data_IF_513393018171
#
_entry.id   IF_513393018171
#
_cell.length_a   1.000
_cell.length_b   1.000
_cell.length_c   1.000
_cell.angle_alpha   90.00
_cell.angle_beta   90.00
_cell.angle_gamma   90.00
#
_symmetry.space_group_name_H-M   'P 1'
#
loop_
_entity.id
_entity.type
_entity.pdbx_description
1 polymer ?
#
# COMPACT_ATOMS: atom_id res chain seq x y z
N UNK A 1 29.75 8.86 10.34
CA UNK A 1 28.64 8.53 9.99
C UNK A 1 27.90 7.13 10.06
N UNK A 2 28.44 5.71 10.64
CA UNK A 2 27.73 4.89 10.46
C UNK A 2 27.14 4.25 11.95
N UNK A 3 27.13 5.63 13.18
CA UNK A 3 26.62 5.14 14.61
C UNK A 3 25.46 5.86 14.78
N UNK A 4 25.11 6.90 13.56
CA UNK A 4 23.91 7.60 13.93
C UNK A 4 22.48 6.49 13.03
N UNK A 5 22.76 5.61 11.86
CA UNK A 5 22.03 4.79 11.79
C UNK A 5 21.26 3.71 11.97
N UNK A 6 21.71 3.17 13.09
CA UNK A 6 22.03 2.14 13.85
C UNK A 6 20.85 2.51 14.91
N UNK A 7 19.52 3.55 15.16
CA UNK A 7 19.11 4.23 16.24
C UNK A 7 17.61 3.27 15.63
N UNK A 8 17.26 3.20 14.34
CA UNK A 8 15.88 2.52 13.83
C UNK A 8 16.13 1.35 13.31
N UNK A 9 14.86 -0.30 13.82
CA UNK A 9 15.53 -1.04 12.97
C UNK A 9 14.42 -0.71 11.94
N UNK A 10 15.29 -1.61 10.73
CA UNK A 10 14.54 -1.31 9.53
C UNK A 10 13.48 -2.34 9.30
N UNK A 11 12.26 -2.27 8.96
CA UNK A 11 10.93 -3.15 9.00
C UNK A 11 11.27 -3.75 7.41
N UNK A 12 11.03 -4.94 6.83
CA UNK A 12 10.86 -5.29 5.39
C UNK A 12 9.49 -4.18 4.58
N UNK A 13 9.80 -4.02 3.50
CA UNK A 13 8.52 -2.96 2.71
C UNK A 13 8.42 -3.80 1.30
N UNK A 14 7.26 -3.74 0.82
CA UNK A 14 6.82 -3.86 -0.01
C UNK A 14 6.02 -2.67 -1.11
N UNK A 15 6.32 -2.27 -2.30
CA UNK A 15 5.75 -1.44 -3.08
C UNK A 15 5.16 -2.24 -3.89
N UNK A 16 3.89 -2.45 -4.79
CA UNK A 16 3.11 -2.36 -5.22
C UNK A 16 2.32 -1.19 -6.23
N UNK A 17 2.29 -1.42 -7.70
CA UNK A 17 1.97 -0.28 -8.28
C UNK A 17 0.31 -0.38 -8.79
N UNK A 18 -0.99 0.01 -8.49
CA UNK A 18 -1.73 -0.56 -9.29
C UNK A 18 -2.72 0.67 -10.73
N UNK A 19 -2.10 0.02 -11.88
CA UNK A 19 -2.92 0.87 -12.84
C UNK A 19 -4.23 1.34 -12.85
N UNK A 20 -4.80 2.71 -12.83
CA UNK A 20 -6.17 3.37 -12.90
C UNK A 20 -6.15 4.58 -14.20
N UNK A 21 -7.34 4.65 -14.08
CA UNK A 21 -7.80 5.51 -15.01
C UNK A 21 -7.02 7.27 -14.60
N UNK A 22 -6.58 7.78 -15.22
CA UNK A 22 -6.29 9.32 -14.26
C UNK A 22 -7.25 9.77 -13.90
N UNK A 23 -8.30 9.85 -14.22
CA UNK A 23 -9.50 10.30 -13.45
C UNK A 23 -10.20 9.67 -12.59
N UNK A 24 -9.89 8.75 -12.07
CA UNK A 24 -9.91 7.47 -10.38
C UNK A 24 -8.84 7.37 -9.81
N UNK A 25 -7.45 7.96 -10.01
CA UNK A 25 -6.78 8.12 -8.98
C UNK A 25 -6.75 7.94 -7.85
N UNK A 26 -8.41 8.93 -7.09
CA UNK A 26 -8.61 9.05 -5.90
C UNK A 26 -9.62 8.17 -5.54
N UNK A 27 -9.89 7.09 -6.39
CA UNK A 27 -11.55 6.12 -6.65
C UNK A 27 -11.13 5.14 -5.01
N UNK A 28 -10.02 4.92 -4.64
CA UNK A 28 -9.51 3.75 -3.68
C UNK A 28 -9.94 4.51 -2.50
N UNK A 29 -10.26 6.06 -2.19
CA UNK A 29 -10.56 6.72 -0.89
C UNK A 29 -12.11 7.03 -0.86
N UNK A 30 -12.93 6.58 -1.77
CA UNK A 30 -14.69 6.32 -2.13
C UNK A 30 -15.50 5.20 -2.33
N UNK A 31 -14.15 4.11 -2.96
CA UNK A 31 -14.96 2.90 -3.06
C UNK A 31 -14.75 2.09 -1.89
N UNK A 32 -16.44 1.74 -1.22
CA UNK A 32 -16.53 1.36 0.12
C UNK A 32 -15.71 -0.36 -0.08
N UNK A 33 -15.58 -0.79 -0.75
CA UNK A 33 -14.72 -2.29 -1.20
C UNK A 33 -13.48 -1.89 -0.98
N UNK A 34 -12.43 -1.15 -1.00
CA UNK A 34 -11.53 -0.50 -1.31
C UNK A 34 -11.02 -0.40 0.16
N UNK A 35 -11.84 0.60 0.55
CA UNK A 35 -11.84 1.14 1.54
C UNK A 35 -11.79 0.56 3.07
N UNK A 36 -12.60 -0.58 2.40
CA UNK A 36 -12.65 -1.91 3.98
C UNK A 36 -11.53 -2.73 3.81
N UNK A 37 -11.06 -2.86 2.89
CA UNK A 37 -9.79 -4.12 2.61
C UNK A 37 -8.78 -3.51 2.93
N UNK A 38 -8.18 -1.83 2.90
CA UNK A 38 -7.43 -1.01 3.07
C UNK A 38 -7.32 -1.19 4.78
N UNK A 39 -8.56 -0.64 5.58
CA UNK A 39 -8.76 -0.93 7.15
C UNK A 39 -8.61 -1.89 7.82
N UNK A 40 -9.25 -3.05 6.94
CA UNK A 40 -8.78 -4.31 7.23
C UNK A 40 -7.21 -4.79 7.47
N UNK A 41 -6.23 -4.30 6.35
CA UNK A 41 -4.72 -4.52 6.25
C UNK A 41 -4.63 -3.43 7.61
N UNK A 42 -4.64 -2.21 7.77
CA UNK A 42 -4.33 -1.42 8.44
C UNK A 42 -4.38 -2.10 10.20
N UNK A 43 -5.88 -2.13 10.05
CA UNK A 43 -5.49 -2.96 11.45
C UNK A 43 -4.79 -4.74 11.61
N UNK A 44 -4.62 -5.30 10.83
CA UNK A 44 -3.66 -6.42 10.99
C UNK A 44 -2.07 -5.97 11.14
N UNK A 45 -1.98 -4.51 10.50
CA UNK A 45 -0.61 -4.27 10.36
C UNK A 45 -0.16 -2.89 11.93
N UNK A 46 -1.15 -2.80 12.60
CA UNK A 46 -1.36 -1.96 13.73
C UNK A 46 -0.37 -2.47 14.99
N UNK A 47 0.80 -2.14 15.45
CA UNK A 47 1.36 -1.76 15.92
C UNK A 47 2.72 -2.57 15.48
N UNK A 48 2.66 -3.26 14.51
CA UNK A 48 3.95 -3.72 13.81
C UNK A 48 4.19 -3.48 11.92
N UNK A 49 3.67 -2.23 11.59
CA UNK A 49 3.48 -1.92 10.66
C UNK A 49 2.62 -0.77 10.02
N UNK A 50 2.70 -0.74 8.94
CA UNK A 50 1.60 0.47 7.96
C UNK A 50 0.72 0.35 6.84
N UNK A 51 0.33 0.80 6.15
CA UNK A 51 0.06 0.73 4.95
C UNK A 51 -0.27 2.47 4.37
N UNK A 52 0.50 2.40 2.88
CA UNK A 52 0.65 3.81 2.58
C UNK A 52 0.43 3.73 1.15
N UNK A 53 -0.54 4.77 0.62
CA UNK A 53 -1.43 4.66 -0.53
C UNK A 53 -1.26 6.05 -1.49
N UNK A 54 -0.57 6.19 -2.52
CA UNK A 54 -0.40 7.57 -3.40
C UNK A 54 -0.78 7.37 -4.97
N UNK A 55 -1.18 8.22 -5.47
CA UNK A 55 -1.34 8.04 -6.76
C UNK A 55 0.15 8.73 -7.43
N UNK A 56 0.11 8.35 -8.25
CA UNK A 56 0.82 8.85 -8.97
C UNK A 56 0.68 10.03 -9.91
N UNK A 57 1.83 11.31 -9.44
CA UNK A 57 1.53 12.42 -10.24
C UNK A 57 1.65 12.40 -11.71
N UNK A 58 2.49 11.74 -12.75
CA UNK A 58 2.90 11.83 -13.37
C UNK A 58 2.52 10.49 -14.52
N UNK A 59 2.12 9.63 -14.31
CA UNK A 59 1.95 7.97 -14.40
C UNK A 59 0.12 7.72 -13.78
N UNK A 60 -0.43 7.06 -14.83
CA UNK A 60 -2.06 6.41 -14.83
C UNK A 60 -2.06 5.25 -13.80
N UNK A 61 -1.13 5.62 -12.22
CA UNK A 61 -1.15 4.30 -11.33
C UNK A 61 -1.42 5.20 -9.83
N UNK A 62 -1.80 4.20 -8.85
CA UNK A 62 -1.70 3.95 -7.41
C UNK A 62 -0.59 3.47 -6.99
N UNK A 63 -0.19 4.24 -6.03
CA UNK A 63 1.37 3.22 -5.22
C UNK A 63 0.90 2.97 -4.19
N UNK A 64 0.82 1.57 -3.86
CA UNK A 64 0.33 0.86 -2.82
C UNK A 64 1.52 -0.05 -1.77
N UNK A 65 1.57 0.96 -0.93
CA UNK A 65 3.10 0.16 -0.42
C UNK A 65 3.09 -0.17 1.42
N UNK A 66 3.20 -1.20 1.68
CA UNK A 66 2.70 -2.13 3.10
C UNK A 66 4.55 -1.92 3.36
N UNK A 67 4.57 -1.56 4.81
CA UNK A 67 5.25 -1.90 5.79
C UNK A 67 5.04 -3.07 6.79
N UNK A 68 6.41 -3.89 7.51
CA UNK A 68 5.91 -4.51 8.64
C UNK A 68 6.95 -5.58 8.26
N UNK A 69 6.82 -6.84 9.66
CA UNK A 69 7.64 -7.76 10.03
C UNK A 69 7.96 -9.05 8.85
N UNK A 70 6.59 -9.24 8.59
CA UNK A 70 6.76 -10.53 7.45
C UNK A 70 6.79 -10.19 5.92
N UNK A 71 7.61 -10.31 5.05
CA UNK A 71 8.01 -10.07 3.73
C UNK A 71 6.77 -10.46 2.87
N UNK A 72 6.81 -11.92 2.79
CA UNK A 72 5.63 -12.49 2.42
C UNK A 72 4.04 -12.39 2.76
N UNK A 73 3.94 -11.69 3.74
CA UNK A 73 2.75 -11.94 4.20
C UNK A 73 2.44 -10.16 3.34
N UNK A 74 3.70 -9.23 3.24
CA UNK A 74 3.22 -8.07 2.99
C UNK A 74 3.06 -8.63 1.38
N UNK A 75 3.74 -9.13 1.08
CA UNK A 75 3.36 -9.32 -0.55
C UNK A 75 2.33 -9.50 -1.00
N UNK A 76 1.87 -10.17 -0.45
CA UNK A 76 -0.08 -10.83 -0.56
C UNK A 76 -0.65 -9.93 -0.49
N UNK A 77 -0.74 -8.92 0.90
CA UNK A 77 -1.29 -8.38 1.09
C UNK A 77 -1.37 -7.02 0.06
N UNK A 78 -0.20 -6.50 -0.49
CA UNK A 78 -0.09 -5.68 -1.01
C UNK A 78 -0.51 -6.12 -2.51
N UNK A 79 0.10 -7.05 -3.14
CA UNK A 79 -0.65 -7.46 -4.67
C UNK A 79 -2.41 -7.60 -4.73
N UNK A 80 -2.62 -8.41 -3.71
CA UNK A 80 -4.56 -8.26 -3.53
C UNK A 80 -5.38 -6.90 -3.74
N UNK A 81 -4.59 -5.65 -2.87
CA UNK A 81 -4.84 -4.69 -2.33
C UNK A 81 -4.99 -3.48 -3.88
N UNK A 82 -3.46 -3.91 -4.80
CA UNK A 82 -3.16 -3.43 -5.96
C UNK A 82 -4.67 -3.80 -7.20
N UNK A 83 -4.73 -4.85 -6.54
CA UNK A 83 -5.58 -5.84 -7.98
C UNK A 83 -6.78 -5.37 -8.13
N UNK A 84 -7.16 -4.97 -6.23
CA UNK A 84 -8.25 -4.54 -6.21
C UNK A 84 -8.50 -3.16 -6.37
N UNK A 85 -7.63 -2.55 -6.61
CA UNK A 85 -7.39 -1.16 -6.46
C UNK A 85 -8.03 -1.14 -8.27
N UNK A 86 -6.92 -1.73 -9.11
CA UNK A 86 -7.22 -1.79 -10.59
C UNK A 86 -7.88 -2.31 -10.60
N UNK A 87 -9.05 -3.13 -10.56
CA UNK A 87 -10.50 -3.63 -10.64
C UNK A 87 -11.56 -2.88 -10.60
N UNK A 88 -11.41 -1.97 -9.65
CA UNK A 88 -12.20 -0.92 -9.52
C UNK A 88 -12.19 0.56 -9.61
N UNK A 89 -10.95 0.78 -10.13
CA UNK A 89 -10.03 2.13 -10.96
C UNK A 89 -9.98 1.93 -11.99
N UNK A 90 -10.18 1.23 -12.85
CA UNK A 90 -9.96 1.01 -14.04
C UNK A 90 -10.89 1.90 -15.43
#
# INVERSE_FOLDING_TARGET
>A
LSKLASIMEQLPQVLCNAHVDNSKKSGYTTDEVIVSEIKRIEKKLDGVGRVLIRPSGTEPLVRVMLEGKNKDELNVLAKNLAALIEQRCK
#
